data_IF_036150585730
#
_entry.id   IF_036150585730
#
_cell.length_a   1.000
_cell.length_b   1.000
_cell.length_c   1.000
_cell.angle_alpha   90.00
_cell.angle_beta   90.00
_cell.angle_gamma   90.00
#
_symmetry.space_group_name_H-M   'P 1'
#
loop_
_entity.id
_entity.type
_entity.pdbx_description
1 polymer ?
#
# COMPACT_ATOMS: atom_id res chain seq x y z
N UNK A 1 -5.81 -26.60 -4.25
CA UNK A 1 -6.45 -26.19 -3.10
C UNK A 1 -5.48 -25.69 -1.48
N UNK A 2 -5.54 -24.25 -1.35
CA UNK A 2 -4.58 -23.57 -0.42
C UNK A 2 -4.57 -24.30 0.93
N UNK A 3 -3.20 -24.62 1.60
CA UNK A 3 -2.99 -25.42 2.29
C UNK A 3 -3.72 -24.65 3.74
N UNK A 4 -4.35 -24.99 4.26
CA UNK A 4 -4.64 -24.59 5.84
C UNK A 4 -3.81 -24.06 6.61
N UNK A 5 -2.34 -24.29 6.78
CA UNK A 5 -1.26 -23.97 7.17
C UNK A 5 -0.80 -22.54 6.71
N UNK A 6 -1.21 -22.28 5.14
CA UNK A 6 -0.93 -21.08 4.43
C UNK A 6 -2.00 -19.96 4.71
N UNK A 7 -3.20 -20.55 5.20
CA UNK A 7 -4.42 -19.54 5.99
C UNK A 7 -4.15 -19.34 7.15
N UNK A 8 -3.93 -20.13 7.73
CA UNK A 8 -2.98 -19.61 9.10
C UNK A 8 -2.10 -18.27 9.22
N UNK A 9 -1.15 -18.67 8.43
CA UNK A 9 -0.08 -17.87 8.39
C UNK A 9 -0.68 -16.33 7.94
N UNK A 10 -0.74 -16.90 6.80
CA UNK A 10 -1.84 -15.27 6.49
C UNK A 10 -2.40 -14.59 7.08
N UNK A 11 -3.76 -15.01 8.04
CA UNK A 11 -4.12 -15.00 9.08
C UNK A 11 -3.51 -13.97 10.07
N UNK A 12 -2.91 -14.67 10.13
CA UNK A 12 -1.62 -14.46 11.89
C UNK A 12 -0.94 -12.91 11.13
N UNK A 13 -0.35 -12.79 10.00
CA UNK A 13 0.16 -11.85 8.86
C UNK A 13 -0.98 -10.95 9.24
N UNK A 14 -1.71 -10.69 8.54
CA UNK A 14 -3.07 -9.64 8.73
C UNK A 14 -3.54 -9.54 10.44
N UNK A 15 -4.09 -9.81 10.71
CA UNK A 15 -4.06 -9.67 12.30
C UNK A 15 -2.95 -8.78 12.75
N UNK A 16 -1.46 -8.85 12.81
CA UNK A 16 -0.33 -8.12 13.29
C UNK A 16 -0.37 -6.85 12.27
N UNK A 17 -0.96 -6.81 10.89
CA UNK A 17 -0.46 -6.08 10.21
C UNK A 17 -1.35 -4.78 9.84
N UNK A 18 -2.82 -5.40 9.96
CA UNK A 18 -4.36 -4.65 9.67
C UNK A 18 -4.35 -3.30 10.69
N UNK A 19 -4.25 -2.19 10.48
CA UNK A 19 -3.99 -1.03 11.09
C UNK A 19 -5.85 -1.12 11.03
N UNK A 20 -6.44 -1.83 11.96
CA UNK A 20 -7.66 -1.92 12.51
C UNK A 20 -7.55 -0.63 12.53
N UNK A 21 -8.95 0.28 12.42
CA UNK A 21 -9.18 1.64 12.65
C UNK A 21 -9.73 1.41 14.14
N UNK A 22 -8.83 1.71 15.20
CA UNK A 22 -9.03 1.57 16.42
C UNK A 22 -10.56 2.13 16.57
N UNK A 23 -11.52 1.64 17.07
CA UNK A 23 -12.86 1.92 17.28
C UNK A 23 -12.66 2.88 18.04
N UNK A 24 -12.94 4.10 17.63
CA UNK A 24 -13.52 5.28 18.33
C UNK A 24 -14.35 5.51 19.41
N UNK A 25 -13.88 4.73 20.52
CA UNK A 25 -14.74 4.45 21.83
C UNK A 25 -15.38 5.85 21.79
N UNK A 26 -16.97 5.90 21.08
CA UNK A 26 -17.45 6.75 21.47
C UNK A 26 -17.65 7.21 23.08
N UNK A 27 -16.93 8.46 23.36
CA UNK A 27 -16.66 9.07 24.43
C UNK A 27 -17.99 9.21 24.56
N UNK A 28 -18.97 8.99 25.74
CA UNK A 28 -20.42 9.55 25.64
C UNK A 28 -20.28 11.07 25.62
N UNK A 29 -20.20 12.26 24.58
CA UNK A 29 -20.54 13.62 24.54
C UNK A 29 -21.55 13.62 25.73
N UNK A 30 -21.38 14.05 26.91
CA UNK A 30 -22.33 14.40 27.79
C UNK A 30 -22.11 16.10 27.67
N UNK A 31 -23.26 16.70 26.91
CA UNK A 31 -23.88 17.57 26.87
C UNK A 31 -23.84 18.55 27.97
N UNK A 32 -22.76 19.08 28.70
CA UNK A 32 -23.25 20.18 30.10
C UNK A 32 -24.03 21.01 29.65
N UNK A 33 -25.36 20.87 29.43
CA UNK A 33 -26.17 22.12 29.70
C UNK A 33 -26.25 22.42 31.37
N UNK A 34 -25.71 23.47 31.93
CA UNK A 34 -25.48 24.59 33.02
C UNK A 34 -25.87 24.04 34.11
N UNK A 35 -25.20 24.47 35.06
CA UNK A 35 -25.47 25.27 36.74
C UNK A 35 -24.86 24.26 37.92
N UNK A 36 -23.58 25.08 38.15
CA UNK A 36 -23.34 25.52 39.93
C UNK A 36 -22.87 24.33 40.52
N UNK A 37 -21.37 24.23 41.06
CA UNK A 37 -21.18 23.83 42.27
C UNK A 37 -21.70 22.45 42.67
N UNK A 38 -20.05 21.92 43.12
CA UNK A 38 -19.29 20.77 43.99
C UNK A 38 -18.03 20.93 42.90
N UNK A 39 -16.88 21.32 44.29
CA UNK A 39 -15.43 20.32 44.11
C UNK A 39 -15.27 19.47 43.98
N UNK A 40 -14.39 18.79 43.08
CA UNK A 40 -14.16 17.65 42.59
C UNK A 40 -12.84 17.88 42.13
N UNK A 41 -11.74 17.02 42.48
CA UNK A 41 -9.90 17.08 42.82
C UNK A 41 -9.86 16.64 40.74
N UNK A 42 -9.47 17.25 40.37
CA UNK A 42 -9.17 17.59 39.04
C UNK A 42 -7.19 17.48 38.58
N UNK A 43 -6.66 16.50 39.51
CA UNK A 43 -5.58 16.63 39.18
C UNK A 43 -4.58 15.50 38.75
N UNK A 44 -5.28 14.68 38.37
CA UNK A 44 -4.93 13.73 37.55
C UNK A 44 -4.96 13.52 35.55
N UNK A 45 -6.37 14.31 35.47
CA UNK A 45 -6.68 14.75 33.89
C UNK A 45 -6.11 15.80 33.58
N UNK A 46 -5.76 16.63 33.93
CA UNK A 46 -5.53 17.84 33.60
C UNK A 46 -3.59 17.46 33.16
N UNK A 47 -3.16 16.67 34.27
CA UNK A 47 -1.06 16.31 33.97
C UNK A 47 -1.32 15.72 32.52
N UNK A 48 -2.46 14.89 31.92
CA UNK A 48 -2.47 14.25 30.94
C UNK A 48 -2.39 15.36 29.50
N UNK A 49 -3.37 16.10 29.55
CA UNK A 49 -3.55 17.12 28.63
C UNK A 49 -2.71 18.37 27.97
N UNK A 50 -2.17 18.81 29.19
CA UNK A 50 -0.69 19.40 29.38
C UNK A 50 0.05 18.85 28.55
N UNK A 51 0.87 17.66 29.08
CA UNK A 51 1.54 16.69 28.03
C UNK A 51 1.34 17.05 26.79
N UNK A 52 0.02 16.69 26.06
CA UNK A 52 -0.71 16.86 24.44
C UNK A 52 -0.43 18.48 24.21
N UNK A 53 -0.49 19.49 24.67
CA UNK A 53 -0.53 20.98 24.16
C UNK A 53 0.79 21.29 24.65
N UNK A 54 1.59 20.84 25.24
CA UNK A 54 2.83 21.49 25.58
C UNK A 54 3.77 21.60 23.88
N UNK A 55 3.84 22.78 23.84
CA UNK A 55 4.69 23.00 22.47
C UNK A 55 5.88 22.40 21.88
N UNK A 56 6.52 21.90 23.23
CA UNK A 56 8.04 21.61 23.35
C UNK A 56 7.79 20.32 22.37
N UNK A 57 7.44 19.73 22.41
CA UNK A 57 6.76 18.51 21.16
C UNK A 57 6.91 18.19 19.73
N UNK A 58 7.10 20.09 19.59
CA UNK A 58 7.24 20.21 18.35
C UNK A 58 8.49 20.80 18.12
N UNK A 59 9.37 20.66 19.39
CA UNK A 59 10.86 21.60 19.27
C UNK A 59 12.06 20.32 18.51
N UNK A 60 11.50 19.11 18.77
CA UNK A 60 12.17 18.30 18.18
C UNK A 60 12.87 17.82 17.17
N UNK A 61 12.11 18.32 16.02
CA UNK A 61 12.01 18.45 14.46
C UNK A 61 12.37 19.22 13.72
N UNK A 62 12.68 20.55 14.67
CA UNK A 62 13.24 21.97 13.58
C UNK A 62 14.90 21.41 13.57
N UNK A 63 15.53 19.86 12.85
CA UNK A 63 16.21 20.00 12.12
C UNK A 63 15.96 20.83 11.18
N UNK A 64 17.02 21.97 10.81
CA UNK A 64 16.78 22.63 9.69
C UNK A 64 16.56 21.98 8.42
N UNK A 65 15.44 22.04 7.89
CA UNK A 65 14.54 21.92 6.60
C UNK A 65 15.50 23.21 5.81
N UNK A 66 16.86 23.15 5.21
CA UNK A 66 17.50 23.66 4.26
C UNK A 66 15.81 23.80 3.14
N UNK A 67 15.24 24.82 3.05
CA UNK A 67 14.17 24.75 2.17
C UNK A 67 15.46 24.62 0.12
N UNK A 68 15.55 23.52 0.31
CA UNK A 68 15.90 22.97 -1.04
C UNK A 68 14.96 24.17 -2.42
N UNK A 69 16.10 24.95 -2.48
CA UNK A 69 15.05 25.83 -3.42
C UNK A 69 15.70 25.43 -4.82
N UNK A 70 15.16 24.76 -4.77
CA UNK A 70 14.87 24.02 -6.74
C UNK A 70 13.98 24.29 -7.07
N UNK A 71 13.83 25.35 -8.40
CA UNK A 71 13.28 25.88 -9.24
C UNK A 71 12.23 24.79 -9.76
N UNK A 72 10.85 25.38 -9.64
CA UNK A 72 10.16 24.42 -10.24
C UNK A 72 10.55 23.99 -11.81
N UNK A 73 11.40 24.88 -12.46
CA UNK A 73 11.94 24.27 -13.67
C UNK A 73 12.69 23.11 -13.38
N UNK A 74 13.02 22.88 -12.52
CA UNK A 74 14.10 21.81 -11.91
C UNK A 74 13.39 20.30 -11.82
N UNK A 75 12.99 21.09 -10.96
CA UNK A 75 11.44 19.59 -11.19
C UNK A 75 10.57 19.09 -11.84
N UNK A 76 10.21 19.92 -12.80
CA UNK A 76 9.58 19.49 -14.14
C UNK A 76 10.26 18.90 -15.18
N UNK A 77 12.35 19.56 -14.77
CA UNK A 77 12.82 18.64 -15.73
C UNK A 77 13.58 17.04 -15.42
N UNK A 78 13.26 16.58 -13.78
CA UNK A 78 12.93 15.37 -13.49
C UNK A 78 12.33 14.12 -13.48
N UNK A 79 11.59 14.50 -15.11
CA UNK A 79 10.57 13.19 -14.69
C UNK A 79 10.90 11.82 -14.69
N UNK A 80 10.42 11.25 -13.71
CA UNK A 80 10.48 10.16 -13.60
C UNK A 80 10.11 9.24 -14.80
N UNK A 81 11.14 7.93 -14.86
CA UNK A 81 10.47 6.68 -15.91
C UNK A 81 9.11 6.80 -15.78
N UNK A 82 8.10 6.31 -16.80
CA UNK A 82 6.83 5.79 -16.84
C UNK A 82 6.63 4.32 -16.24
N UNK A 83 5.35 4.16 -15.47
CA UNK A 83 5.02 2.76 -15.16
C UNK A 83 5.32 1.80 -16.44
N UNK A 84 4.89 2.31 -17.87
CA UNK A 84 5.42 1.47 -19.16
C UNK A 84 7.29 0.82 -19.38
N UNK A 85 7.11 2.50 -19.32
CA UNK A 85 9.21 2.76 -19.18
C UNK A 85 9.82 1.56 -18.51
N UNK A 86 9.32 1.69 -16.83
CA UNK A 86 9.62 0.86 -16.15
C UNK A 86 9.54 -1.01 -15.66
N UNK A 87 8.38 -0.91 -16.52
CA UNK A 87 7.76 -2.10 -16.79
C UNK A 87 8.52 -2.87 -18.27
N UNK A 88 8.94 -2.19 -18.70
CA UNK A 88 9.86 -2.77 -19.86
C UNK A 88 11.39 -2.95 -19.60
N UNK A 89 11.99 -2.41 -19.04
CA UNK A 89 13.17 -2.24 -18.14
C UNK A 89 13.16 -3.22 -17.45
N UNK A 90 12.78 -3.34 -16.43
CA UNK A 90 12.45 -5.20 -15.45
C UNK A 90 12.53 -6.44 -16.55
N UNK A 91 11.63 -6.36 -17.55
CA UNK A 91 11.41 -7.33 -18.96
C UNK A 91 12.84 -7.78 -19.70
N UNK A 92 13.37 -6.84 -19.96
CA UNK A 92 14.61 -6.87 -20.55
C UNK A 92 15.83 -7.33 -19.68
N UNK A 93 15.58 -6.54 -18.26
CA UNK A 93 16.76 -6.91 -16.98
C UNK A 93 16.51 -8.25 -16.83
N UNK A 94 15.28 -8.84 -16.54
CA UNK A 94 15.06 -10.08 -16.30
C UNK A 94 15.27 -11.41 -17.28
N UNK A 95 15.23 -10.91 -18.83
CA UNK A 95 15.41 -11.51 -19.42
C UNK A 95 14.50 -12.40 -20.06
N UNK A 96 13.12 -12.17 -19.43
CA UNK A 96 11.76 -12.33 -20.36
C UNK A 96 11.21 -11.70 -21.33
N UNK A 97 10.05 -12.72 -21.41
CA UNK A 97 9.62 -12.56 -23.26
C UNK A 97 8.03 -11.26 -22.67
N UNK A 98 7.72 -11.13 -23.13
CA UNK A 98 6.29 -10.17 -23.43
C UNK A 98 5.11 -11.71 -22.67
N UNK A 99 4.73 -12.66 -23.36
CA UNK A 99 3.94 -13.94 -23.38
C UNK A 99 4.39 -14.45 -22.42
N UNK A 100 5.06 -14.67 -21.57
CA UNK A 100 5.34 -15.14 -20.35
C UNK A 100 5.66 -14.31 -19.07
N UNK A 101 5.54 -12.56 -19.56
CA UNK A 101 5.57 -11.84 -18.42
C UNK A 101 3.57 -11.83 -17.99
N UNK A 102 2.81 -11.34 -19.44
CA UNK A 102 1.39 -11.76 -19.18
C UNK A 102 0.77 -12.81 -18.95
N UNK A 103 1.34 -14.17 -19.63
CA UNK A 103 0.94 -14.98 -18.91
C UNK A 103 0.70 -15.42 -17.52
N UNK A 104 1.96 -15.06 -17.29
CA UNK A 104 2.54 -15.75 -15.21
C UNK A 104 1.56 -14.57 -14.75
N UNK A 105 1.70 -12.98 -15.23
CA UNK A 105 0.52 -12.32 -14.27
C UNK A 105 -1.14 -12.59 -14.31
N UNK A 106 -1.36 -13.47 -15.71
CA UNK A 106 -2.82 -13.73 -15.65
C UNK A 106 -3.92 -12.95 -16.82
N UNK A 107 -2.69 -12.01 -17.18
CA UNK A 107 -3.62 -10.76 -17.97
C UNK A 107 -3.72 -11.48 -19.50
N UNK A 108 -4.42 -10.35 -20.08
CA UNK A 108 -5.06 -10.57 -21.61
C UNK A 108 -3.79 -10.06 -22.27
N UNK A 109 -3.46 -10.56 -23.22
CA UNK A 109 -2.33 -10.35 -24.43
C UNK A 109 -2.88 -8.46 -24.64
N UNK A 110 -4.26 -8.23 -24.94
CA UNK A 110 -4.84 -6.68 -25.26
C UNK A 110 -4.49 -6.13 -24.24
N UNK A 111 -4.94 -6.20 -23.18
CA UNK A 111 -3.94 -5.32 -22.26
C UNK A 111 -2.65 -5.29 -22.43
N UNK A 112 -2.23 -5.63 -22.27
CA UNK A 112 -0.44 -6.16 -22.43
C UNK A 112 0.00 -5.15 -23.64
N UNK A 113 -0.36 -5.27 -24.59
CA UNK A 113 -0.63 -4.99 -25.98
C UNK A 113 -0.81 -3.21 -25.77
N UNK A 114 -1.43 -2.78 -24.81
CA UNK A 114 -2.12 -1.45 -24.59
C UNK A 114 -1.30 -1.06 -24.14
N UNK A 115 -0.83 -1.40 -22.76
CA UNK A 115 0.49 -0.75 -22.17
C UNK A 115 1.56 -0.15 -22.86
N UNK A 116 2.05 -1.63 -23.88
CA UNK A 116 3.33 -1.35 -24.64
C UNK A 116 2.82 -0.24 -25.63
N UNK A 117 1.62 -0.16 -25.82
CA UNK A 117 1.52 1.21 -26.84
C UNK A 117 1.75 2.50 -26.65
N UNK A 118 1.04 2.52 -25.21
CA UNK A 118 0.57 3.88 -24.78
C UNK A 118 1.92 4.13 -23.20
N UNK A 119 2.73 5.48 -23.52
CA UNK A 119 3.46 5.09 -22.58
C UNK A 119 3.00 5.72 -21.23
N UNK A 120 1.83 6.55 -21.18
CA UNK A 120 1.48 7.15 -20.30
C UNK A 120 0.23 6.23 -19.78
N UNK A 121 -0.33 5.05 -20.26
CA UNK A 121 -1.09 3.93 -19.85
C UNK A 121 -1.07 4.03 -18.13
N UNK A 122 -2.04 4.27 -17.43
CA UNK A 122 -2.17 3.89 -16.15
C UNK A 122 -2.96 2.70 -16.02
N UNK A 123 -2.46 1.64 -14.95
CA UNK A 123 -3.22 0.20 -15.35
C UNK A 123 -3.69 0.65 -13.90
N UNK A 124 -4.67 -0.40 -13.43
CA UNK A 124 -5.51 -0.83 -12.47
C UNK A 124 -4.68 -1.11 -11.30
N UNK A 125 -4.97 -0.82 -9.87
CA UNK A 125 -3.63 -1.36 -9.01
C UNK A 125 -3.30 -2.82 -9.08
N UNK A 126 -4.64 -3.68 -8.95
CA UNK A 126 -4.51 -5.05 -9.33
C UNK A 126 -3.54 -5.39 -10.98
N UNK A 127 -4.00 -4.72 -11.29
CA UNK A 127 -3.11 -5.22 -13.23
C UNK A 127 -1.43 -4.99 -12.73
N UNK A 128 -1.05 -3.46 -11.94
CA UNK A 128 -0.17 -3.25 -11.54
C UNK A 128 0.55 -4.26 -10.42
N UNK A 129 -0.26 -5.01 -9.22
CA UNK A 129 0.38 -5.94 -8.65
C UNK A 129 0.62 -7.18 -9.67
N UNK A 130 -0.35 -7.63 -10.13
CA UNK A 130 0.00 -8.20 -10.77
C UNK A 130 1.09 -8.63 -11.82
N UNK A 131 1.31 -7.69 -12.46
CA UNK A 131 2.64 -7.72 -13.37
C UNK A 131 4.09 -7.42 -12.26
N UNK A 132 3.67 -6.80 -11.05
CA UNK A 132 4.72 -7.28 -10.03
C UNK A 132 5.15 -8.36 -9.58
N UNK A 133 4.12 -9.06 -9.31
CA UNK A 133 4.05 -10.85 -8.93
C UNK A 133 4.88 -11.44 -10.05
N UNK A 134 4.51 -11.45 -11.29
CA UNK A 134 5.03 -12.06 -12.55
C UNK A 134 6.41 -11.70 -12.79
N UNK A 135 6.75 -10.54 -12.44
CA UNK A 135 8.61 -10.03 -12.38
C UNK A 135 8.87 -10.48 -11.06
N UNK A 136 8.60 -11.11 -10.15
CA UNK A 136 9.17 -11.38 -9.13
C UNK A 136 9.92 -10.49 -8.45
N UNK A 137 9.16 -9.22 -8.29
CA UNK A 137 9.85 -8.00 -7.74
C UNK A 137 9.98 -8.28 -6.27
N UNK A 138 10.97 -7.21 -5.59
CA UNK A 138 11.26 -7.95 -4.00
C UNK A 138 10.51 -6.78 -3.64
N UNK A 139 10.23 -6.45 -2.43
CA UNK A 139 8.89 -5.26 -1.73
C UNK A 139 9.52 -3.95 -1.81
N UNK A 140 10.36 -4.05 -2.30
CA UNK A 140 11.06 -2.37 -2.16
C UNK A 140 10.60 -1.98 -4.07
N UNK A 141 11.46 -2.67 -4.57
CA UNK A 141 11.07 -2.67 -6.07
C UNK A 141 9.55 -2.78 -6.46
N UNK A 142 8.76 -3.73 -5.95
CA UNK A 142 7.28 -3.61 -5.73
C UNK A 142 6.96 -2.22 -5.31
N UNK A 143 7.15 -1.74 -4.21
CA UNK A 143 6.34 -0.50 -4.12
C UNK A 143 6.91 0.73 -4.73
N UNK A 144 8.11 0.37 -5.38
CA UNK A 144 8.50 1.98 -6.73
C UNK A 144 7.85 1.71 -7.78
N UNK A 145 7.68 0.50 -7.96
CA UNK A 145 6.69 0.22 -9.16
C UNK A 145 5.42 0.62 -9.52
N UNK A 146 5.06 0.11 -8.24
CA UNK A 146 3.52 0.07 -8.35
C UNK A 146 3.45 1.47 -7.86
N UNK A 147 4.61 2.30 -7.42
CA UNK A 147 4.32 4.08 -6.99
C UNK A 147 4.46 5.26 -8.50
N UNK A 148 5.09 4.18 -9.40
CA UNK A 148 4.49 4.88 -11.03
C UNK A 148 3.47 5.01 -11.56
N UNK A 149 2.82 4.16 -11.23
CA UNK A 149 1.35 3.91 -11.75
C UNK A 149 0.50 4.48 -10.56
N UNK A 150 1.40 5.66 -9.43
CA UNK A 150 0.35 6.62 -8.35
C UNK A 150 0.07 5.46 -7.61
N UNK A 151 0.24 4.42 -7.20
CA UNK A 151 -0.23 3.62 -6.21
C UNK A 151 0.42 3.32 -4.78
N UNK A 152 0.18 2.56 -3.64
CA UNK A 152 0.93 2.30 -2.76
C UNK A 152 0.30 1.18 -2.34
N UNK A 153 1.53 0.23 -1.40
CA UNK A 153 0.73 -0.65 -0.46
C UNK A 153 0.38 -0.07 0.69
N UNK A 154 -0.91 -0.26 1.22
CA UNK A 154 -1.59 -0.18 2.28
C UNK A 154 -1.83 -0.88 3.68
N UNK A 155 -1.26 -0.69 5.00
CA UNK A 155 -2.01 -1.38 6.30
C UNK A 155 -3.51 -1.31 6.38
N UNK A 156 -3.86 -0.27 5.75
CA UNK A 156 -5.72 -0.17 5.54
C UNK A 156 -6.19 -1.41 4.69
N UNK A 157 -5.87 -1.69 3.99
CA UNK A 157 -6.18 -2.55 3.00
C UNK A 157 -5.61 -4.35 2.92
N UNK A 158 -6.78 -5.49 3.06
CA UNK A 158 -6.19 -6.82 3.16
C UNK A 158 -5.17 -7.41 2.21
N UNK A 159 -6.03 -7.15 0.75
CA UNK A 159 -5.35 -7.12 -0.56
C UNK A 159 -4.11 -6.72 -0.11
N UNK A 160 -3.56 -5.46 -0.09
CA UNK A 160 -2.20 -5.41 0.08
C UNK A 160 -1.53 -5.90 0.99
N UNK A 161 -1.68 -6.32 2.26
CA UNK A 161 -1.63 -6.90 3.42
C UNK A 161 -0.84 -8.23 2.47
N UNK A 162 -1.99 -9.04 1.97
CA UNK A 162 -1.54 -10.27 1.56
C UNK A 162 -1.04 -10.39 0.49
N UNK A 163 -0.55 -9.75 -0.11
CA UNK A 163 0.27 -9.46 -1.68
C UNK A 163 1.73 -9.13 -1.12
N UNK A 164 1.59 -8.57 0.30
CA UNK A 164 3.35 -8.06 0.96
C UNK A 164 3.40 -9.14 1.46
N UNK A 165 2.46 -10.31 2.06
CA UNK A 165 2.67 -11.42 2.69
C UNK A 165 3.94 -12.24 1.57
N UNK A 166 2.97 -12.51 0.77
CA UNK A 166 3.26 -13.35 -0.71
C UNK A 166 5.04 -12.73 -1.35
N UNK A 167 5.31 -11.76 -1.19
CA UNK A 167 6.42 -11.10 -1.59
C UNK A 167 7.85 -11.48 -0.88
N UNK A 168 6.71 -11.21 0.72
CA UNK A 168 7.76 -11.39 1.56
C UNK A 168 8.60 -12.92 1.37
N UNK A 169 7.28 -13.72 1.48
CA UNK A 169 7.33 -15.23 1.49
C UNK A 169 8.19 -15.79 0.26
N UNK A 170 8.74 -15.02 -0.61
CA UNK A 170 9.10 -15.29 -2.14
C UNK A 170 8.16 -15.91 -2.75
N UNK A 171 7.10 -16.02 -2.63
CA UNK A 171 5.91 -16.86 -2.98
C UNK A 171 5.38 -16.19 -4.24
N UNK A 172 5.79 -16.51 -5.59
CA UNK A 172 5.26 -15.39 -6.82
C UNK A 172 4.33 -15.98 -7.60
N UNK A 173 3.47 -17.32 -7.12
CA UNK A 173 2.47 -18.21 -7.31
C UNK A 173 1.30 -17.12 -7.60
N UNK A 174 0.67 -16.70 -8.82
CA UNK A 174 -0.24 -16.03 -8.54
C UNK A 174 -1.95 -16.41 -8.63
N UNK A 175 -1.76 -17.71 -8.86
CA UNK A 175 -2.81 -19.05 -8.60
C UNK A 175 -3.12 -19.28 -7.37
N UNK A 176 -1.89 -19.64 -6.32
CA UNK A 176 -2.23 -19.92 -4.73
C UNK A 176 -2.56 -17.90 -4.57
N UNK A 177 -2.53 -17.24 -4.64
CA UNK A 177 -2.13 -15.64 -4.09
C UNK A 177 -3.69 -15.60 -4.50
N UNK A 178 -4.11 -15.63 -5.77
CA UNK A 178 -5.96 -15.23 -6.02
C UNK A 178 -6.64 -16.36 -5.43
N UNK A 179 -6.43 -17.56 -4.71
CA UNK A 179 -7.10 -18.49 -4.07
C UNK A 179 -7.14 -17.86 -2.91
N UNK A 180 -5.88 -17.35 -1.90
CA UNK A 180 -5.93 -16.69 -0.59
C UNK A 180 -7.09 -15.28 -1.00
N UNK A 181 -6.86 -14.29 -1.51
CA UNK A 181 -7.30 -13.19 -1.79
C UNK A 181 -9.10 -13.49 -1.97
N UNK A 182 -9.57 -14.70 -2.98
CA UNK A 182 -10.39 -15.11 -2.72
C UNK A 182 -11.17 -15.93 -1.76
N UNK A 183 -10.55 -16.37 -0.79
CA UNK A 183 -11.08 -16.99 0.79
C UNK A 183 -11.24 -15.59 1.29
N UNK A 184 -10.40 -14.91 1.31
CA UNK A 184 -10.49 -13.31 1.96
C UNK A 184 -11.41 -12.43 1.88
N UNK A 185 -12.34 -13.11 0.38
CA UNK A 185 -12.63 -11.55 -0.38
C UNK A 185 -12.82 -10.25 -0.66
N UNK A 186 -11.46 -10.90 -1.72
CA UNK A 186 -10.97 -9.85 -1.55
C UNK A 186 -10.50 -9.67 -3.25
N UNK A 187 -10.43 -8.73 -4.29
CA UNK A 187 -9.87 -8.38 -5.65
C UNK A 187 -9.34 -9.54 -6.12
N UNK A 188 -9.35 -10.21 -6.81
CA UNK A 188 -8.32 -11.31 -7.53
C UNK A 188 -7.50 -10.19 -8.63
N UNK A 189 -6.22 -10.37 -8.64
CA UNK A 189 -5.24 -10.32 -8.79
C UNK A 189 -5.22 -10.88 -10.36
N UNK A 190 -4.81 -9.79 -11.81
CA UNK A 190 -4.65 -10.13 -13.02
C UNK A 190 -5.89 -10.41 -14.21
N UNK A 191 -6.87 -10.98 -13.31
CA UNK A 191 -8.10 -11.64 -13.91
C UNK A 191 -9.08 -10.35 -14.45
N UNK A 192 -9.25 -10.02 -15.57
CA UNK A 192 -10.48 -9.57 -16.03
C UNK A 192 -11.78 -10.46 -15.89
N UNK A 193 -11.98 -10.10 -14.63
CA UNK A 193 -13.59 -10.97 -14.13
C UNK A 193 -14.45 -9.43 -14.58
N UNK A 194 -14.99 -9.70 -15.97
CA UNK A 194 -16.17 -8.57 -16.25
C UNK A 194 -17.24 -8.85 -15.82
#
# INVERSE_FOLDING_TARGET
MVSEKLLADVQSYIDHNLVQELCVMEAPIKCYSGKSNASVETDEYSKKIDCFLSFDCFKVASKEIKADSRSLEDLVTEIESSFAETLFKYINDKGLTDPEVYKRANLDRKLFSKIRKNKNYKPSKNTALALAVALELNLDETKDFIGKAGYALTRSSKMDIIVEFFIKQNNYDIFELNEVLFYYEEPLLGSNVA
#
